data_IF_540918351536
#
_entry.id   IF_540918351536
#
_cell.length_a   1.000
_cell.length_b   1.000
_cell.length_c   1.000
_cell.angle_alpha   90.00
_cell.angle_beta   90.00
_cell.angle_gamma   90.00
#
_symmetry.space_group_name_H-M   'P 1'
#
loop_
_entity.id
_entity.type
_entity.pdbx_description
1 polymer ?
#
# COMPACT_ATOMS: atom_id res chain seq x y z
N UNK A 1 -25.84 10.16 1.29
CA UNK A 1 -25.85 9.37 0.00
C UNK A 1 -25.39 7.84 0.39
N UNK A 2 -25.79 6.71 -1.23
CA UNK A 2 -26.36 5.81 -0.51
C UNK A 2 -24.90 4.91 -0.25
N UNK A 3 -24.85 4.37 1.12
CA UNK A 3 -23.70 3.58 1.68
C UNK A 3 -23.19 2.62 0.78
N UNK A 4 -24.10 1.82 0.50
CA UNK A 4 -24.36 0.16 -0.48
C UNK A 4 -25.39 0.73 -1.39
N UNK A 5 -24.86 -0.19 -2.87
CA UNK A 5 -25.58 -0.03 -4.29
C UNK A 5 -26.13 -1.66 -4.02
N UNK A 6 -27.29 -2.02 -4.29
CA UNK A 6 -28.28 -3.14 -4.61
C UNK A 6 -28.47 -3.58 -5.95
N UNK A 7 -27.28 -4.56 -6.17
CA UNK A 7 -27.70 -5.05 -7.70
C UNK A 7 -28.66 -6.65 -7.37
N UNK A 8 -29.51 -6.21 -7.46
CA UNK A 8 -30.30 -7.86 -7.60
C UNK A 8 -30.39 -8.58 -5.44
N UNK A 9 -29.77 -9.62 -5.05
CA UNK A 9 -29.53 -10.10 -4.01
C UNK A 9 -28.00 -9.49 -3.22
N UNK A 10 -27.34 -8.87 -4.15
CA UNK A 10 -26.02 -8.41 -3.62
C UNK A 10 -25.97 -6.94 -3.47
N UNK A 11 -25.28 -6.74 -2.12
CA UNK A 11 -25.28 -5.43 -1.75
C UNK A 11 -23.78 -5.18 -1.49
N UNK A 12 -23.54 -4.38 -2.70
CA UNK A 12 -21.78 -3.89 -2.48
C UNK A 12 -21.69 -2.64 -2.12
N UNK A 13 -21.20 -2.32 -0.82
CA UNK A 13 -20.35 -1.49 -0.25
C UNK A 13 -19.72 -0.62 -0.83
N UNK A 14 -20.36 1.02 -0.55
CA UNK A 14 -19.81 1.51 -1.69
C UNK A 14 -17.83 1.72 -1.50
N UNK A 15 -17.57 1.96 0.09
CA UNK A 15 -16.14 1.63 0.41
C UNK A 15 -15.25 0.24 0.09
N UNK A 16 -15.85 -0.70 -0.66
CA UNK A 16 -15.26 -1.40 -1.50
C UNK A 16 -14.77 -1.08 -3.09
N UNK A 17 -16.50 -0.39 -3.76
CA UNK A 17 -16.33 0.35 -4.74
C UNK A 17 -15.23 1.21 -4.46
N UNK A 18 -14.70 2.04 -4.10
CA UNK A 18 -13.57 3.06 -3.61
C UNK A 18 -12.03 2.42 -3.42
N UNK A 19 -12.49 1.31 -2.96
CA UNK A 19 -11.07 0.63 -2.66
C UNK A 19 -10.52 0.25 -3.79
N UNK A 20 -11.47 -0.94 -4.50
CA UNK A 20 -10.98 -1.26 -5.90
C UNK A 20 -10.83 0.22 -6.73
N UNK A 21 -11.46 1.20 -6.99
CA UNK A 21 -11.33 2.03 -7.84
C UNK A 21 -9.78 2.22 -7.64
N UNK A 22 -10.12 3.01 -6.13
CA UNK A 22 -8.50 3.61 -5.92
C UNK A 22 -6.98 2.23 -6.32
N UNK A 23 -7.34 1.31 -6.20
CA UNK A 23 -6.09 0.44 -6.24
C UNK A 23 -5.72 0.81 -7.99
N UNK A 24 -7.20 0.71 -8.75
CA UNK A 24 -7.16 1.18 -10.66
C UNK A 24 -6.11 2.16 -10.82
N UNK A 25 -6.48 3.21 -10.11
CA UNK A 25 -6.14 4.39 -10.37
C UNK A 25 -4.35 4.55 -9.81
N UNK A 26 -4.13 3.89 -8.78
CA UNK A 26 -2.62 3.55 -8.39
C UNK A 26 -1.43 3.26 -9.27
N UNK A 27 -2.18 1.69 -10.42
CA UNK A 27 -1.98 0.99 -11.04
C UNK A 27 -1.72 2.07 -12.29
N UNK A 28 -2.99 2.87 -12.57
CA UNK A 28 -2.81 3.90 -13.91
C UNK A 28 -1.75 4.77 -13.86
N UNK A 29 -2.03 5.51 -12.61
CA UNK A 29 -0.67 6.95 -12.25
C UNK A 29 0.64 6.09 -12.32
N UNK A 30 1.33 4.77 -11.69
CA UNK A 30 2.09 4.59 -12.08
C UNK A 30 2.86 4.06 -13.12
N UNK A 31 1.55 3.14 -14.05
CA UNK A 31 1.80 3.30 -15.91
C UNK A 31 2.19 4.25 -16.26
N UNK A 32 1.58 5.80 -16.00
CA UNK A 32 1.73 6.89 -17.06
C UNK A 32 2.84 7.58 -16.06
N UNK A 33 3.42 7.98 -14.77
CA UNK A 33 4.11 8.19 -14.18
C UNK A 33 5.50 7.64 -13.81
N UNK A 34 5.71 6.00 -14.30
CA UNK A 34 6.49 5.17 -14.27
C UNK A 34 8.34 5.59 -14.98
N UNK A 35 8.99 5.70 -13.85
CA UNK A 35 10.67 6.37 -14.86
C UNK A 35 11.26 4.88 -15.87
N UNK A 36 10.31 4.43 -15.49
CA UNK A 36 11.21 2.99 -16.51
C UNK A 36 10.62 3.24 -17.81
N UNK A 37 11.53 2.12 -18.20
CA UNK A 37 10.89 1.30 -19.66
C UNK A 37 9.42 0.78 -19.36
N UNK A 38 8.68 0.30 -20.63
CA UNK A 38 7.30 -0.11 -20.54
C UNK A 38 7.80 -1.67 -20.28
N UNK A 39 8.13 -1.96 -20.81
CA UNK A 39 8.12 -3.93 -20.19
C UNK A 39 9.05 -3.59 -18.94
N UNK A 40 9.87 -2.85 -17.97
CA UNK A 40 10.22 -3.03 -16.89
C UNK A 40 9.05 -2.58 -15.80
N UNK A 41 8.24 -1.27 -16.44
CA UNK A 41 7.27 -0.84 -15.85
C UNK A 41 5.70 -1.68 -15.94
N UNK A 42 6.11 -2.98 -17.02
CA UNK A 42 4.71 -3.70 -16.87
C UNK A 42 5.30 -4.88 -15.88
N UNK A 43 6.35 -5.03 -15.90
CA UNK A 43 6.67 -6.03 -15.04
C UNK A 43 6.55 -5.59 -13.42
N UNK A 44 6.95 -4.80 -13.41
CA UNK A 44 6.73 -4.00 -11.81
C UNK A 44 4.91 -4.42 -11.11
N UNK A 45 4.17 -3.67 -12.01
CA UNK A 45 3.24 -4.17 -12.45
C UNK A 45 2.46 -5.20 -12.08
N UNK A 46 2.81 -6.08 -12.88
CA UNK A 46 2.21 -7.93 -12.67
C UNK A 46 3.01 -7.96 -11.37
N UNK A 47 4.16 -7.96 -10.74
CA UNK A 47 4.32 -8.16 -9.43
C UNK A 47 4.35 -7.75 -8.46
N UNK A 48 3.36 -6.40 -8.90
CA UNK A 48 2.67 -5.88 -7.64
C UNK A 48 1.26 -6.00 -7.67
N UNK A 49 0.28 -7.03 -8.95
CA UNK A 49 -0.86 -7.45 -8.53
C UNK A 49 -0.25 -8.55 -8.18
N UNK A 50 0.47 -9.24 -8.52
CA UNK A 50 0.77 -10.74 -7.46
C UNK A 50 0.94 -10.85 -5.89
N UNK A 51 1.85 -9.31 -5.33
CA UNK A 51 1.61 -9.22 -4.31
C UNK A 51 0.42 -9.11 -3.51
N UNK A 52 -0.14 -7.90 -4.62
CA UNK A 52 -1.48 -7.65 -3.89
C UNK A 52 -2.92 -8.73 -3.19
N UNK A 53 -2.50 -9.48 -4.61
CA UNK A 53 -3.82 -11.16 -4.26
C UNK A 53 -3.06 -12.07 -3.24
N UNK A 54 -1.60 -12.00 -3.22
CA UNK A 54 -0.79 -12.82 -2.09
C UNK A 54 -1.33 -12.04 -0.54
N UNK A 55 -1.05 -11.07 -0.93
CA UNK A 55 -1.85 -10.27 0.30
C UNK A 55 -3.38 -10.09 0.63
N UNK A 56 -4.17 -10.21 0.01
CA UNK A 56 -5.75 -11.06 0.09
C UNK A 56 -6.20 -11.91 0.15
N UNK A 57 -5.21 -12.77 -0.48
CA UNK A 57 -5.30 -14.60 0.22
C UNK A 57 -4.97 -14.47 1.65
N UNK A 58 -3.68 -13.95 1.95
CA UNK A 58 -2.97 -13.78 3.39
C UNK A 58 -4.47 -13.36 4.72
N UNK A 59 -5.01 -12.07 3.99
CA UNK A 59 -6.26 -11.71 4.90
C UNK A 59 -7.00 -12.72 5.38
N UNK A 60 -7.10 -13.51 3.98
CA UNK A 60 -8.75 -14.70 4.07
C UNK A 60 -8.17 -15.51 4.81
N UNK A 61 -7.02 -16.03 4.71
CA UNK A 61 -6.26 -17.23 6.10
C UNK A 61 -6.03 -16.58 6.55
N UNK A 62 -5.53 -15.21 7.20
CA UNK A 62 -6.25 -14.91 8.95
C UNK A 62 -7.41 -14.79 9.43
N UNK A 63 -8.17 -14.60 8.81
CA UNK A 63 -9.72 -14.39 9.33
C UNK A 63 -9.89 -15.96 9.32
N UNK A 64 -9.59 -17.11 9.16
CA UNK A 64 -9.60 -18.27 9.11
C UNK A 64 -8.73 -18.98 10.23
N UNK A 65 -7.85 -18.38 10.36
CA UNK A 65 -6.73 -18.69 10.90
C UNK A 65 -7.19 -18.27 12.96
N UNK A 66 -7.57 -16.31 12.80
CA UNK A 66 -8.02 -16.12 13.89
C UNK A 66 -9.24 -16.37 14.62
N UNK A 67 -10.16 -17.18 13.73
CA UNK A 67 -11.66 -17.48 14.09
C UNK A 67 -11.68 -19.39 14.06
N UNK A 68 -10.64 -19.85 14.38
CA UNK A 68 -10.67 -21.45 13.97
C UNK A 68 -12.48 -22.56 14.56
N UNK A 69 -12.70 -21.73 15.95
CA UNK A 69 -14.12 -22.45 16.49
C UNK A 69 -14.87 -21.90 15.64
N UNK A 70 -15.23 -20.94 15.16
CA UNK A 70 -16.10 -20.62 14.15
C UNK A 70 -15.86 -20.90 12.76
N UNK A 71 -14.98 -21.43 12.11
CA UNK A 71 -14.72 -21.52 10.72
C UNK A 71 -14.95 -23.36 10.82
N UNK A 72 -15.48 -23.99 11.84
CA UNK A 72 -15.45 -25.72 12.04
C UNK A 72 -17.66 -25.75 12.30
N UNK A 73 -17.73 -24.55 12.65
CA UNK A 73 -19.08 -24.74 13.25
C UNK A 73 -19.63 -23.50 11.79
N UNK A 74 -19.56 -22.68 11.25
CA UNK A 74 -20.03 -22.05 10.03
C UNK A 74 -18.68 -21.09 9.30
N UNK A 75 -18.53 -22.42 8.52
CA UNK A 75 -17.38 -21.94 7.08
C UNK A 75 -17.59 -20.23 6.34
N UNK A 76 -18.79 -20.38 5.98
CA UNK A 76 -19.39 -18.93 5.30
C UNK A 76 -19.15 -17.94 6.06
N UNK A 77 -19.93 -17.96 7.50
CA UNK A 77 -19.76 -16.86 8.41
C UNK A 77 -18.41 -16.24 8.54
N UNK A 78 -17.26 -16.73 8.41
CA UNK A 78 -15.90 -16.19 8.88
C UNK A 78 -15.47 -15.73 7.74
N UNK A 79 -15.99 -16.32 6.54
CA UNK A 79 -15.47 -15.37 5.59
C UNK A 79 -16.28 -14.23 5.38
N UNK A 80 -17.43 -14.01 5.94
CA UNK A 80 -18.31 -12.74 5.75
C UNK A 80 -17.57 -11.93 7.15
N UNK A 81 -16.78 -12.35 7.93
CA UNK A 81 -16.76 -11.78 9.35
C UNK A 81 -15.62 -10.53 9.15
N UNK A 82 -16.16 -9.51 9.35
CA UNK A 82 -15.57 -7.86 8.77
C UNK A 82 -13.65 -8.07 9.31
N UNK A 83 -12.99 -7.69 8.89
CA UNK A 83 -11.40 -7.49 8.26
C UNK A 83 -11.39 -6.35 9.99
N UNK A 84 -10.45 -7.17 11.04
CA UNK A 84 -9.93 -6.49 11.54
C UNK A 84 -8.31 -5.52 11.53
N UNK A 85 -8.52 -5.12 12.30
CA UNK A 85 -6.71 -4.61 12.45
C UNK A 85 -5.56 -5.74 12.37
N UNK A 86 -5.91 -7.01 13.75
CA UNK A 86 -5.25 -8.06 13.80
C UNK A 86 -5.05 -9.13 12.83
N UNK A 87 -6.00 -9.47 11.53
CA UNK A 87 -6.56 -10.10 10.39
C UNK A 87 -5.30 -9.06 9.33
N UNK A 88 -5.23 -7.65 9.46
CA UNK A 88 -3.90 -6.71 8.70
C UNK A 88 -2.81 -7.27 9.14
N UNK A 89 -2.35 -7.31 10.59
CA UNK A 89 -1.04 -7.54 10.89
C UNK A 89 -0.25 -8.93 10.63
N UNK A 90 -1.71 -10.20 10.73
CA UNK A 90 -1.31 -11.22 9.96
C UNK A 90 -0.67 -11.20 9.01
N UNK A 91 -1.53 -10.66 7.72
CA UNK A 91 -1.25 -10.74 6.29
C UNK A 91 -0.05 -9.74 6.03
N UNK A 92 0.27 -8.66 6.36
CA UNK A 92 1.35 -8.14 6.39
C UNK A 92 3.01 -8.69 7.09
N UNK A 93 2.98 -9.83 8.15
CA UNK A 93 3.99 -10.69 8.33
C UNK A 93 3.78 -11.44 7.19
N UNK A 94 2.58 -12.16 7.05
CA UNK A 94 3.11 -13.27 5.82
C UNK A 94 3.40 -12.63 4.64
N UNK A 95 3.17 -11.09 4.20
CA UNK A 95 3.75 -10.31 3.25
C UNK A 95 4.75 -10.61 2.83
N UNK A 96 5.75 -9.79 4.23
CA UNK A 96 6.69 -9.91 4.41
C UNK A 96 7.89 -11.38 4.31
N UNK A 97 6.94 -12.42 4.57
CA UNK A 97 7.76 -13.39 4.71
C UNK A 97 8.08 -13.83 3.32
N UNK A 98 6.65 -13.68 2.13
CA UNK A 98 6.89 -14.07 0.95
C UNK A 98 7.78 -13.44 0.37
N UNK A 99 7.83 -12.16 0.83
CA UNK A 99 8.54 -11.33 -0.27
C UNK A 99 10.34 -11.37 0.36
N UNK A 100 10.38 -12.09 1.53
CA UNK A 100 11.38 -12.51 1.81
C UNK A 100 12.16 -13.74 1.50
N UNK A 101 11.17 -14.59 1.43
CA UNK A 101 11.56 -15.89 0.39
C UNK A 101 11.94 -15.67 -1.17
N UNK A 102 10.65 -14.69 -1.89
CA UNK A 102 11.12 -14.50 -3.72
C UNK A 102 11.91 -14.04 -3.20
N UNK A 103 12.67 -12.73 -3.08
CA UNK A 103 14.17 -12.58 -2.40
C UNK A 103 15.01 -13.41 -3.05
N UNK A 104 14.98 -14.64 -2.83
CA UNK A 104 16.32 -15.45 -2.68
C UNK A 104 15.99 -16.32 -4.23
N UNK A 105 15.05 -16.23 -4.67
CA UNK A 105 14.98 -17.06 -5.78
C UNK A 105 14.75 -16.21 -6.94
N UNK A 106 14.70 -15.04 -6.97
CA UNK A 106 14.86 -13.82 -7.87
C UNK A 106 15.64 -13.08 -8.06
N UNK A 107 16.43 -12.88 -8.77
CA UNK A 107 17.64 -12.10 -8.77
C UNK A 107 17.18 -10.33 -9.59
N UNK A 108 16.21 -10.37 -8.75
CA UNK A 108 15.49 -8.99 -9.13
C UNK A 108 15.96 -8.24 -8.56
N UNK A 109 16.07 -6.45 -8.70
CA UNK A 109 16.04 -5.59 -7.92
C UNK A 109 14.53 -4.89 -6.95
N UNK A 110 14.98 -5.51 -5.92
CA UNK A 110 13.79 -5.12 -4.68
C UNK A 110 13.28 -4.32 -4.94
N UNK A 111 14.46 -2.75 -4.61
CA UNK A 111 14.19 -1.79 -4.59
C UNK A 111 13.43 -0.58 -5.32
N UNK A 112 13.70 -1.25 -6.52
CA UNK A 112 12.52 -1.10 -7.77
C UNK A 112 11.11 -1.47 -7.40
N UNK A 113 11.13 -2.65 -6.92
CA UNK A 113 9.53 -3.40 -6.64
C UNK A 113 9.26 -2.56 -5.77
N UNK A 114 9.70 -2.42 -4.48
CA UNK A 114 9.13 -1.77 -3.41
C UNK A 114 8.61 -0.57 -3.91
N UNK A 115 9.68 0.47 -4.12
CA UNK A 115 9.62 1.53 -4.82
C UNK A 115 8.63 2.17 -5.58
N UNK A 116 7.80 0.87 -6.53
CA UNK A 116 6.47 0.67 -6.96
C UNK A 116 5.72 0.99 -6.46
N UNK A 117 5.46 -0.39 -5.56
CA UNK A 117 4.74 -0.77 -4.77
C UNK A 117 3.86 0.55 -3.73
N UNK A 118 5.41 1.20 -3.32
CA UNK A 118 5.07 2.33 -2.47
C UNK A 118 4.58 3.29 -3.28
N UNK A 119 4.53 3.70 -4.42
CA UNK A 119 3.93 4.85 -5.29
C UNK A 119 2.46 4.24 -5.60
N UNK A 120 2.15 3.11 -6.25
CA UNK A 120 0.85 2.62 -5.97
C UNK A 120 0.27 2.46 -5.21
N UNK A 121 0.49 2.13 -4.07
CA UNK A 121 -0.33 2.09 -2.82
C UNK A 121 -0.71 3.38 -2.38
N UNK A 122 0.20 4.54 -2.22
CA UNK A 122 0.00 6.56 -2.08
C UNK A 122 -0.74 6.53 -2.40
N UNK A 123 -0.66 6.23 -4.53
CA UNK A 123 -1.69 6.52 -4.90
C UNK A 123 -2.81 5.58 -5.00
N UNK A 124 -3.18 5.24 -4.21
CA UNK A 124 -4.60 4.03 -3.65
C UNK A 124 -5.02 4.87 -2.52
N UNK A 125 -4.10 5.70 -1.84
CA UNK A 125 -4.44 5.75 -0.46
C UNK A 125 -5.06 6.87 -0.57
N UNK A 126 -4.66 7.79 -1.55
CA UNK A 126 -4.91 9.42 -2.29
C UNK A 126 -6.64 9.38 -2.38
N UNK A 127 -6.46 8.57 -3.43
CA UNK A 127 -7.73 8.38 -4.51
C UNK A 127 -8.83 7.40 -3.75
N UNK A 128 -8.21 6.85 -2.47
CA UNK A 128 -9.32 6.37 -1.60
C UNK A 128 -10.11 7.41 -0.85
N UNK A 129 -9.26 8.50 -0.57
CA UNK A 129 -9.27 9.15 0.67
C UNK A 129 -10.20 10.42 0.07
N UNK A 130 -10.13 10.69 -0.94
CA UNK A 130 -10.28 11.58 -2.00
C UNK A 130 -11.57 11.37 -2.22
N UNK A 131 -11.65 10.09 -2.53
CA UNK A 131 -13.09 9.38 -3.13
C UNK A 131 -14.08 9.55 -1.88
N UNK A 132 -13.56 9.77 -0.25
CA UNK A 132 -14.63 8.79 0.85
C UNK A 132 -14.59 10.76 0.95
N UNK A 133 -14.05 11.71 0.92
CA UNK A 133 -14.04 13.22 0.96
C UNK A 133 -15.14 13.59 -0.34
N UNK A 134 -15.14 13.45 -1.13
CA UNK A 134 -16.43 13.57 -2.54
C UNK A 134 -17.62 12.98 -2.23
N UNK A 135 -17.59 11.81 -2.16
CA UNK A 135 -18.64 10.66 -2.53
C UNK A 135 -19.39 10.10 -1.03
N UNK A 136 -18.31 10.35 0.11
CA UNK A 136 -19.40 10.07 1.52
C UNK A 136 -19.55 11.46 2.57
N UNK A 137 -20.21 11.10 3.53
CA UNK A 137 -20.33 12.23 4.44
C UNK A 137 -19.22 11.35 5.82
N UNK A 138 -18.36 10.75 5.11
CA UNK A 138 -17.18 10.61 6.05
C UNK A 138 -16.36 11.15 6.20
N UNK A 139 -16.21 12.15 7.14
CA UNK A 139 -15.18 13.16 7.45
C UNK A 139 -13.94 12.37 7.95
N UNK A 140 -13.47 12.16 6.57
CA UNK A 140 -11.43 11.50 6.73
C UNK A 140 -10.55 12.83 7.15
N UNK A 141 -9.35 12.49 7.63
CA UNK A 141 -8.35 13.49 7.72
C UNK A 141 -7.63 14.05 6.88
N UNK A 142 -8.17 15.41 6.41
CA UNK A 142 -7.66 16.44 5.45
C UNK A 142 -6.20 16.34 5.41
N UNK A 143 -5.57 16.04 6.33
CA UNK A 143 -3.82 16.34 6.98
C UNK A 143 -3.19 14.88 6.30
N UNK A 144 -4.46 14.12 6.08
CA UNK A 144 -3.87 12.40 5.85
C UNK A 144 -3.95 12.99 4.00
N UNK A 145 -4.93 13.83 3.34
CA UNK A 145 -5.13 13.69 2.53
C UNK A 145 -4.33 14.38 1.46
N UNK A 146 -3.54 15.39 2.16
CA UNK A 146 -2.24 16.48 1.63
C UNK A 146 -1.02 15.45 2.23
N UNK A 147 -1.09 14.51 2.97
CA UNK A 147 0.49 13.68 3.32
C UNK A 147 0.40 13.31 1.97
N UNK A 148 -0.41 12.73 1.16
CA UNK A 148 -0.14 11.63 -0.08
C UNK A 148 -0.50 12.74 -0.93
N UNK A 149 -0.59 13.47 -1.23
CA UNK A 149 -0.65 14.54 -2.44
C UNK A 149 1.02 15.09 -2.23
N UNK A 150 1.26 15.74 -1.40
CA UNK A 150 2.71 15.88 -0.66
C UNK A 150 3.90 14.58 -1.40
N UNK A 151 3.59 13.58 -1.14
CA UNK A 151 4.27 12.57 -1.16
C UNK A 151 4.51 12.07 -2.62
N UNK A 152 3.46 12.30 -3.54
CA UNK A 152 3.06 11.97 -4.68
C UNK A 152 3.85 13.26 -5.44
N UNK A 153 2.85 14.28 -5.25
CA UNK A 153 4.25 15.35 -6.09
C UNK A 153 5.95 15.27 -5.70
N UNK A 154 6.21 14.96 -4.43
CA UNK A 154 7.88 14.76 -4.20
C UNK A 154 8.48 13.39 -4.96
N UNK A 155 7.61 12.35 -5.32
CA UNK A 155 8.01 11.18 -6.03
C UNK A 155 7.94 12.02 -7.80
N UNK A 156 7.02 12.36 -8.14
CA UNK A 156 6.93 13.25 -9.85
C UNK A 156 8.36 14.36 -9.72
N UNK A 157 8.45 15.08 -8.67
CA UNK A 157 9.70 16.26 -8.81
C UNK A 157 11.40 15.63 -8.47
N UNK A 158 11.54 14.26 -7.47
CA UNK A 158 12.44 13.56 -7.19
C UNK A 158 13.19 12.61 -8.06
N UNK A 159 12.20 11.83 -8.55
CA UNK A 159 12.61 10.53 -9.34
C UNK A 159 13.27 10.95 -10.65
N UNK A 160 13.58 11.50 -10.90
CA UNK A 160 14.43 12.29 -11.87
C UNK A 160 16.14 12.59 -11.17
N UNK A 161 15.75 12.65 -9.80
CA UNK A 161 16.89 13.14 -8.96
C UNK A 161 17.34 12.27 -8.33
N UNK A 162 16.87 11.43 -7.78
CA UNK A 162 17.37 10.41 -6.47
C UNK A 162 17.25 9.47 -7.13
N UNK A 163 18.02 8.49 -7.04
CA UNK A 163 18.50 6.96 -6.53
C UNK A 163 17.21 6.54 -6.26
N UNK A 164 16.57 5.37 -6.56
CA UNK A 164 15.61 4.44 -6.19
C UNK A 164 15.38 3.89 -4.86
N UNK A 165 16.65 3.89 -4.02
CA UNK A 165 16.57 3.58 -3.06
C UNK A 165 16.69 4.91 -2.36
N UNK A 166 17.59 6.03 -2.16
CA UNK A 166 17.03 7.35 -1.64
C UNK A 166 15.49 7.53 -1.58
N UNK A 167 15.39 6.89 -2.94
CA UNK A 167 13.68 7.74 -2.83
C UNK A 167 12.67 7.44 -1.86
N UNK A 168 13.12 5.91 -2.03
CA UNK A 168 11.69 4.90 -1.35
C UNK A 168 12.55 5.35 0.13
N UNK A 169 13.67 5.22 0.34
CA UNK A 169 13.82 5.65 1.96
C UNK A 169 13.02 6.61 2.44
N UNK A 170 12.85 7.85 1.65
CA UNK A 170 12.86 9.30 1.69
C UNK A 170 11.30 9.31 1.82
N UNK A 171 10.38 8.42 0.80
CA UNK A 171 9.00 8.27 0.76
C UNK A 171 8.30 7.82 2.14
N UNK A 172 8.92 6.33 2.22
CA UNK A 172 8.74 5.88 3.49
C UNK A 172 9.21 6.19 4.78
N UNK A 173 10.05 6.96 5.47
CA UNK A 173 10.24 7.34 6.66
C UNK A 173 9.44 8.80 6.46
N UNK A 174 9.26 9.26 5.45
CA UNK A 174 8.13 10.40 5.66
C UNK A 174 6.66 10.04 5.81
N UNK A 175 6.48 9.11 4.98
CA UNK A 175 4.84 8.51 5.52
C UNK A 175 5.23 7.68 6.75
N UNK A 176 5.67 7.05 7.11
CA UNK A 176 5.64 6.17 8.52
C UNK A 176 5.71 7.47 9.29
N UNK A 177 6.36 8.59 9.57
CA UNK A 177 6.65 9.63 10.07
C UNK A 177 5.77 10.69 10.73
N UNK A 178 5.09 11.07 9.62
CA UNK A 178 3.87 11.71 9.48
C UNK A 178 2.60 10.67 10.47
N UNK A 179 2.45 9.62 9.58
CA UNK A 179 1.60 8.55 10.12
C UNK A 179 1.49 8.16 11.53
N UNK A 180 3.15 8.13 12.08
CA UNK A 180 3.12 8.19 13.79
C UNK A 180 2.59 8.99 14.37
N UNK A 181 2.62 10.12 13.86
CA UNK A 181 2.76 11.63 14.88
C UNK A 181 1.37 11.87 14.64
N UNK A 182 0.23 11.23 13.31
CA UNK A 182 -0.99 11.51 13.55
C UNK A 182 -1.57 9.96 13.98
N UNK A 183 -1.02 9.02 14.38
CA UNK A 183 -2.08 8.15 15.42
C UNK A 183 -1.63 8.74 16.68
N UNK A 184 -0.99 9.60 17.16
CA UNK A 184 -1.10 9.88 18.72
C UNK A 184 -1.80 10.84 19.00
N UNK A 185 -2.90 11.56 17.84
CA UNK A 185 -3.79 12.31 17.91
C UNK A 185 -5.29 12.00 17.77
N UNK A 186 -4.99 10.94 16.96
CA UNK A 186 -6.15 10.35 16.55
C UNK A 186 -5.82 9.22 15.77
N UNK A 187 -7.27 7.83 15.83
CA UNK A 187 -7.19 6.75 15.08
C UNK A 187 -7.25 7.31 13.69
N UNK A 188 -5.58 6.39 12.93
CA UNK A 188 -5.45 6.59 11.69
C UNK A 188 -5.54 5.47 11.07
N UNK A 189 -6.16 5.29 9.34
CA UNK A 189 -6.65 4.17 8.88
C UNK A 189 -5.41 4.49 7.95
N UNK A 190 -5.73 2.93 7.40
CA UNK A 190 -4.54 1.91 5.59
C UNK A 190 -5.64 1.61 4.76
N UNK A 191 -6.64 2.31 4.57
CA UNK A 191 -7.83 2.09 3.66
C UNK A 191 -9.26 2.53 4.36
N UNK A 192 -9.11 0.84 5.10
CA UNK A 192 -10.88 0.53 5.84
C UNK A 192 -10.25 0.12 7.33
N UNK A 193 -8.87 -0.35 7.29
CA UNK A 193 -8.07 -0.74 8.28
C UNK A 193 -7.77 0.13 9.50
N UNK A 194 -8.09 -0.18 10.86
CA UNK A 194 -7.58 0.64 11.92
C UNK A 194 -6.44 0.38 12.58
N UNK A 195 -5.30 1.00 12.44
CA UNK A 195 -3.68 0.58 12.39
C UNK A 195 -3.22 1.22 14.04
N UNK A 196 -2.32 0.38 14.39
CA UNK A 196 -2.00 1.21 15.81
C UNK A 196 -0.44 1.50 15.97
N UNK A 197 -0.28 2.74 16.46
CA UNK A 197 0.79 3.41 16.34
C UNK A 197 2.21 2.34 16.07
N UNK A 198 2.13 1.64 16.84
CA UNK A 198 3.33 1.01 16.92
C UNK A 198 3.99 0.47 15.52
N UNK A 199 2.65 0.03 14.44
CA UNK A 199 2.41 -0.17 13.03
C UNK A 199 3.52 0.94 12.29
N UNK A 200 2.89 2.30 12.59
CA UNK A 200 3.75 3.40 11.65
C UNK A 200 5.25 3.31 11.90
N UNK A 201 5.66 3.00 13.43
CA UNK A 201 6.80 3.31 13.84
C UNK A 201 7.89 2.31 13.64
N UNK A 202 7.64 0.97 13.05
CA UNK A 202 7.97 -0.09 12.42
C UNK A 202 7.79 0.12 10.65
N UNK A 203 7.13 1.00 10.04
CA UNK A 203 7.41 1.48 8.51
C UNK A 203 8.48 2.49 8.84
N UNK A 204 8.56 3.50 9.94
CA UNK A 204 9.71 4.60 10.18
C UNK A 204 10.59 3.76 10.14
N UNK A 205 11.12 2.68 10.75
CA UNK A 205 12.27 2.24 11.51
C UNK A 205 12.72 1.57 9.83
N UNK A 206 12.03 0.94 8.91
CA UNK A 206 12.27 0.32 7.83
C UNK A 206 12.70 1.36 7.01
N UNK A 207 11.79 2.10 6.63
CA UNK A 207 12.32 3.58 5.93
C UNK A 207 13.72 4.36 6.41
N UNK A 208 14.32 4.27 7.38
CA UNK A 208 15.93 4.86 8.19
C UNK A 208 16.62 3.63 7.71
N UNK A 209 16.42 2.33 7.89
CA UNK A 209 17.76 1.55 7.50
C UNK A 209 17.42 1.59 5.81
N UNK A 210 16.59 2.12 5.38
CA UNK A 210 16.84 2.02 3.75
C UNK A 210 17.58 3.19 3.62
N UNK A 211 17.70 4.08 4.05
CA UNK A 211 18.43 4.99 4.33
C UNK A 211 19.87 5.07 4.69
N UNK A 212 19.92 4.29 5.83
CA UNK A 212 21.20 4.40 6.42
C UNK A 212 21.91 2.95 5.66
N UNK A 213 21.48 2.04 4.72
CA UNK A 213 22.18 1.59 4.16
C UNK A 213 22.86 1.72 2.97
N UNK A 214 22.83 3.33 2.30
CA UNK A 214 23.07 4.15 1.48
C UNK A 214 24.31 4.07 1.49
N UNK A 215 25.60 2.84 1.16
CA UNK A 215 27.00 3.39 1.49
C UNK A 215 27.07 3.74 -0.15
N UNK A 216 27.15 5.10 -0.93
CA UNK A 216 27.14 5.39 -1.65
C UNK A 216 28.60 4.87 -2.89
N UNK A 217 27.87 4.33 -3.82
CA UNK A 217 28.34 5.15 -5.52
C UNK A 217 27.63 5.77 -5.95
N UNK A 218 26.86 6.63 -6.14
CA UNK A 218 26.41 7.38 -6.82
C UNK A 218 26.65 6.95 -8.51
N UNK A 219 26.39 6.07 -8.75
CA UNK A 219 26.50 5.89 -10.12
C UNK A 219 25.37 6.65 -11.08
N UNK A 220 25.95 8.26 -11.71
CA UNK A 220 25.28 8.77 -12.24
C UNK A 220 24.51 8.14 -13.15
N UNK A 221 23.27 8.32 -13.31
CA UNK A 221 22.18 7.65 -14.32
C UNK A 221 22.85 7.89 -15.33
N UNK A 222 23.75 7.62 -16.18
CA UNK A 222 24.06 7.85 -17.67
C UNK A 222 23.08 7.07 -18.45
N UNK A 223 21.85 8.46 -18.92
CA UNK A 223 21.08 8.41 -20.30
C UNK A 223 22.11 7.78 -21.30
N UNK A 224 22.70 6.66 -21.62
CA UNK A 224 23.52 6.18 -22.80
C UNK A 224 22.59 5.04 -22.99
N UNK A 225 21.20 5.22 -23.83
CA UNK A 225 21.30 4.85 -25.11
C UNK A 225 19.35 4.88 -25.58
N UNK A 226 19.25 6.15 -26.74
CA UNK A 226 18.11 5.99 -27.56
C UNK A 226 17.00 4.98 -27.14
#
# INVERSE_FOLDING_TARGET
MQEAIMIGPFVVKMSLLMLIGSLVMGFLFFWITSPWKKDETRYYLDQIANALFFFVIALFIGKVFLNLSLFFEDPLAVLAFPSDSTVFYFAFVCFILFAGYYRNKIKFPITGLALSFSVVIITALFSFLFGQHIFTNVSRSMIELTLHFVLLLGWILLQAKLTSRVLLGVMVTFWGMIKFLLSMVKTTYVFTFPLASWFYLLILAIGILALINWKGKVKMWNRQRM
#
